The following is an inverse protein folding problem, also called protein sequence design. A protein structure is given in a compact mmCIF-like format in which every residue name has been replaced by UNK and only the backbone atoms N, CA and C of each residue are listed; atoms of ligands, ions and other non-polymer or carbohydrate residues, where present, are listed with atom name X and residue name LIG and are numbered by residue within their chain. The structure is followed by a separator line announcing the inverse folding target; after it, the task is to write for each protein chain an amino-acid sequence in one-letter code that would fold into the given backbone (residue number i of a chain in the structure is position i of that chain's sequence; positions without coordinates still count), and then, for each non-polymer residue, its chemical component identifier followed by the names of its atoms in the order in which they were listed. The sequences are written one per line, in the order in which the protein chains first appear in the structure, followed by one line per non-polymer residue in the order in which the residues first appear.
data_IF_144116639741
#
_entry.id   IF_144116639741
#
_cell.length_a   1.000
_cell.length_b   1.000
_cell.length_c   1.000
_cell.angle_alpha   90.00
_cell.angle_beta   90.00
_cell.angle_gamma   90.00
#
_symmetry.space_group_name_H-M   'P 1'
#
loop_
_entity.id
_entity.type
_entity.pdbx_description
1 polymer ?
#
# COMPACT_ATOMS: atom_id res chain seq x y z
N UNK A 1 -6.91 -14.21 10.50
CA UNK A 1 -7.17 -13.79 8.99
C UNK A 1 -6.18 -13.65 8.38
N UNK A 2 -6.24 -13.77 6.97
CA UNK A 2 -4.81 -13.22 5.80
C UNK A 2 -4.92 -12.22 5.06
N UNK A 3 -3.95 -11.36 5.60
CA UNK A 3 -3.69 -9.89 4.59
C UNK A 3 -3.89 -10.34 3.08
N UNK A 4 -3.61 -11.36 2.45
CA UNK A 4 -3.04 -11.64 1.35
C UNK A 4 -4.47 -11.13 0.25
N UNK A 5 -4.28 -10.66 -0.81
CA UNK A 5 -5.20 -10.24 -1.58
C UNK A 5 -5.16 -9.06 -2.15
N UNK A 6 -5.69 -8.43 -3.33
CA UNK A 6 -6.44 -7.36 -3.97
C UNK A 6 -7.40 -6.61 -3.83
N UNK A 7 -6.67 -5.06 -3.37
CA UNK A 7 -7.11 -4.11 -3.10
C UNK A 7 -7.43 -3.01 -3.99
N UNK A 8 -8.57 -2.38 -4.04
CA UNK A 8 -9.20 -1.52 -4.88
C UNK A 8 -8.96 0.13 -3.95
N UNK A 9 -7.59 0.62 -4.18
CA UNK A 9 -7.22 1.78 -2.79
C UNK A 9 -7.81 2.76 -3.50
N UNK A 10 -7.47 4.01 -2.46
CA UNK A 10 -7.91 5.48 -2.54
C UNK A 10 -6.84 6.29 -1.92
N UNK A 11 -6.09 6.79 -2.46
CA UNK A 11 -5.00 7.65 -1.80
C UNK A 11 -5.55 9.21 -1.83
N UNK A 12 -5.93 9.31 -0.34
CA UNK A 12 -6.07 11.02 -0.32
C UNK A 12 -4.89 12.06 -0.48
N UNK A 13 -4.33 12.59 -1.81
CA UNK A 13 -3.48 13.28 -2.19
C UNK A 13 -3.96 14.78 -2.11
N UNK A 14 -2.81 15.87 -1.66
CA UNK A 14 -2.98 16.97 -2.04
C UNK A 14 -3.04 17.69 -3.91
N UNK A 15 -3.30 16.43 -4.42
CA UNK A 15 -3.26 16.48 -6.04
C UNK A 15 -4.84 15.94 -6.14
N UNK A 16 -5.12 15.63 -5.24
CA UNK A 16 -6.56 15.04 -5.25
C UNK A 16 -6.60 13.36 -4.92
N UNK A 17 -7.77 12.75 -5.28
CA UNK A 17 -8.10 11.32 -5.30
C UNK A 17 -6.67 10.47 -5.54
N UNK A 18 -6.18 9.73 -5.27
CA UNK A 18 -5.40 8.88 -5.97
C UNK A 18 -6.26 7.57 -6.24
N UNK A 19 -6.50 6.66 -7.33
CA UNK A 19 -7.24 5.61 -7.05
C UNK A 19 -5.88 4.70 -7.79
N UNK A 20 -5.80 3.55 -6.84
CA UNK A 20 -4.47 1.92 -7.44
C UNK A 20 -5.24 0.72 -6.73
N UNK A 21 -5.10 -0.03 -7.62
CA UNK A 21 -4.96 -1.21 -7.26
C UNK A 21 -3.75 -2.10 -6.76
N UNK A 22 -3.82 -2.80 -5.38
CA UNK A 22 -2.90 -2.50 -4.14
C UNK A 22 -2.87 -4.31 -4.11
N UNK A 23 -2.09 -5.20 -4.99
CA UNK A 23 -1.98 -6.73 -4.49
C UNK A 23 -0.98 -6.75 -2.98
N UNK A 24 -0.82 -7.40 -2.24
CA UNK A 24 -0.46 -8.23 -1.12
C UNK A 24 -0.36 -9.78 -1.21
N UNK A 25 1.18 -10.03 -1.25
CA UNK A 25 1.64 -11.57 -1.18
C UNK A 25 2.34 -11.94 -0.21
N UNK A 26 1.37 -12.36 0.81
CA UNK A 26 2.60 -12.58 2.49
C UNK A 26 3.17 -14.16 1.81
N UNK A 27 4.82 -13.73 2.40
CA UNK A 27 5.44 -15.04 2.90
C UNK A 27 5.06 -16.41 3.52
N UNK A 28 5.80 -17.67 3.48
CA UNK A 28 5.06 -18.41 3.89
C UNK A 28 5.07 -18.59 4.97
N UNK A 29 5.88 -17.65 5.79
CA UNK A 29 6.22 -17.58 7.34
C UNK A 29 5.20 -16.17 7.93
N UNK A 30 4.26 -15.81 7.09
CA UNK A 30 2.98 -15.08 7.33
C UNK A 30 3.79 -13.78 8.06
N UNK A 31 5.09 -13.59 8.00
CA UNK A 31 5.43 -12.67 8.73
C UNK A 31 5.96 -10.97 7.85
N UNK A 32 6.16 -11.61 6.56
CA UNK A 32 6.74 -10.64 5.32
C UNK A 32 5.34 -10.64 4.10
N UNK A 33 5.77 -9.45 3.50
CA UNK A 33 4.88 -9.63 1.97
C UNK A 33 5.81 -9.11 0.82
N UNK A 34 5.42 -9.41 -0.07
CA UNK A 34 5.75 -8.83 -0.97
C UNK A 34 4.39 -8.10 -2.12
N UNK A 35 4.36 -7.15 -3.01
CA UNK A 35 3.08 -6.81 -3.90
C UNK A 35 3.74 -5.78 -4.83
N UNK A 36 2.48 -5.34 -5.28
CA UNK A 36 2.42 -4.69 -6.62
C UNK A 36 1.13 -3.21 -5.51
N UNK A 37 1.53 -1.93 -6.45
CA UNK A 37 0.91 -0.96 -6.35
C UNK A 37 0.37 -0.67 -7.84
N UNK A 38 -0.47 -0.94 -8.49
CA UNK A 38 -0.70 -0.18 -9.84
C UNK A 38 -1.72 0.74 -9.60
N UNK A 39 -1.10 2.37 -9.67
CA UNK A 39 -2.16 3.34 -9.71
C UNK A 39 -2.32 3.98 -11.42
N UNK A 40 -2.55 5.23 -11.55
CA UNK A 40 -2.50 5.89 -12.80
C UNK A 40 -1.41 6.81 -12.85
N UNK A 41 -0.58 6.50 -12.15
CA UNK A 41 1.10 7.14 -12.43
C UNK A 41 1.64 6.07 -12.74
N UNK A 42 1.04 4.47 -12.25
CA UNK A 42 2.19 3.47 -12.91
C UNK A 42 1.72 2.53 -11.89
N UNK A 43 2.54 1.29 -12.36
CA UNK A 43 3.22 0.21 -11.02
C UNK A 43 4.09 0.38 -10.22
N UNK A 44 4.15 0.69 -9.30
CA UNK A 44 5.33 0.60 -8.22
C UNK A 44 5.26 -1.27 -6.83
N UNK A 45 6.27 -0.97 -7.02
CA UNK A 45 6.75 -2.76 -6.16
C UNK A 45 6.74 -2.08 -4.92
N UNK A 46 5.97 -3.08 -4.08
CA UNK A 46 6.01 -2.80 -2.43
C UNK A 46 7.10 -3.60 -1.80
N UNK A 47 8.21 -2.81 -1.36
CA UNK A 47 9.33 -3.82 -1.19
C UNK A 47 9.08 -2.99 0.71
N UNK A 48 9.97 -4.20 1.23
CA UNK A 48 10.41 -4.21 2.48
C UNK A 48 8.97 -4.42 3.23
N UNK A 49 7.77 -5.62 2.71
CA UNK A 49 6.79 -5.34 3.56
C UNK A 49 6.63 -6.26 4.80
N UNK A 50 6.12 -6.27 5.94
CA UNK A 50 5.76 -6.52 7.04
C UNK A 50 4.87 -6.94 7.79
N UNK A 51 4.13 -8.04 8.04
CA UNK A 51 2.98 -8.02 8.86
C UNK A 51 3.41 -8.48 9.64
N UNK A 52 2.64 -6.97 11.29
CA UNK A 52 2.59 -7.36 12.38
C UNK A 52 0.92 -7.75 12.58
N UNK A 53 0.28 -8.81 13.01
CA UNK A 53 -0.81 -9.51 12.53
C UNK A 53 -1.77 -8.79 11.74
N UNK A 54 -2.71 -8.17 12.01
CA UNK A 54 -2.98 -7.09 10.98
C UNK A 54 -2.64 -5.97 10.28
N UNK A 55 -1.86 -5.25 10.83
CA UNK A 55 -0.82 -4.20 10.45
C UNK A 55 -0.12 -4.89 9.63
N UNK A 56 0.00 -4.15 8.02
CA UNK A 56 0.97 -4.50 7.20
C UNK A 56 2.01 -2.39 7.14
N UNK A 57 2.71 -2.85 7.09
CA UNK A 57 4.44 -1.79 6.71
C UNK A 57 5.00 -2.23 5.34
N UNK A 58 5.09 -1.37 4.67
CA UNK A 58 5.94 -1.22 3.34
C UNK A 58 6.21 -0.44 2.62
N UNK A 59 7.84 -0.05 1.86
CA UNK A 59 7.90 1.06 1.05
C UNK A 59 8.05 0.71 -0.32
N UNK A 60 7.93 1.62 -1.16
CA UNK A 60 7.43 1.98 -2.22
C UNK A 60 8.75 3.21 -2.64
N UNK A 61 9.73 2.60 -4.11
CA UNK A 61 10.78 3.65 -4.62
C UNK A 61 10.16 4.16 -5.56
N UNK A 62 9.61 5.63 -5.76
CA UNK A 62 9.30 6.38 -6.59
C UNK A 62 10.77 6.00 -7.72
N UNK A 63 10.83 6.14 -9.14
CA UNK A 63 12.08 6.41 -9.59
C UNK A 63 12.01 7.85 -10.61
N UNK A 64 10.89 8.06 -11.14
CA UNK A 64 10.82 8.57 -12.25
C UNK A 64 9.24 9.44 -12.18
N UNK A 65 8.60 10.67 -12.35
CA UNK A 65 10.23 11.43 -12.67
C UNK A 65 10.90 12.18 -11.53
N UNK A 66 10.46 11.92 -10.52
CA UNK A 66 11.21 12.56 -9.10
C UNK A 66 11.53 11.25 -8.39
N UNK A 67 13.04 10.93 -7.80
CA UNK A 67 12.75 9.37 -6.76
C UNK A 67 12.40 9.61 -5.40
N UNK A 68 11.96 8.87 -5.46
CA UNK A 68 11.14 9.65 -4.07
C UNK A 68 10.78 8.05 -3.15
N UNK A 69 11.32 7.82 -1.91
CA UNK A 69 10.53 6.76 -1.10
C UNK A 69 9.45 7.13 -0.48
N UNK A 70 8.75 6.17 -0.53
CA UNK A 70 7.11 6.23 0.19
C UNK A 70 6.86 5.42 0.92
N UNK A 71 6.69 5.49 2.57
CA UNK A 71 6.74 4.58 3.27
C UNK A 71 5.07 4.55 3.73
N UNK A 72 4.03 3.36 3.19
CA UNK A 72 3.34 2.53 3.53
C UNK A 72 2.89 2.08 4.88
N UNK A 73 1.57 2.20 5.69
CA UNK A 73 1.47 1.84 6.66
C UNK A 73 -0.32 1.39 6.66
N UNK A 74 -0.77 0.36 6.79
CA UNK A 74 -2.31 0.05 7.23
C UNK A 74 -2.28 -0.96 7.56
N UNK A 75 -3.76 -1.30 8.22
CA UNK A 75 -4.33 -2.20 8.95
C UNK A 75 -5.61 -3.01 7.59
N UNK A 76 -5.73 -4.29 8.08
CA UNK A 76 -6.70 -4.68 7.72
C UNK A 76 -7.62 -5.22 8.52
N UNK A 77 -9.02 -5.19 8.10
CA UNK A 77 -10.25 -5.25 9.05
C UNK A 77 -10.85 -6.00 8.16
N UNK A 78 -10.91 -7.22 7.93
CA UNK A 78 -11.93 -8.53 7.13
C UNK A 78 -11.60 -8.25 5.79
N UNK A 79 -12.02 -7.31 4.87
CA UNK A 79 -12.25 -6.75 3.02
C UNK A 79 -11.72 -5.19 3.24
N UNK A 80 -11.44 -4.69 4.68
CA UNK A 80 -11.66 -3.10 4.55
C UNK A 80 -9.73 -3.10 4.64
N UNK A 81 -9.06 -1.82 3.95
CA UNK A 81 -7.70 -1.75 4.11
C UNK A 81 -7.65 -0.45 5.09
N UNK A 82 -7.27 -0.28 5.72
CA UNK A 82 -7.10 0.94 6.55
C UNK A 82 -5.97 1.86 6.48
N UNK A 83 -4.81 2.98 6.33
CA UNK A 83 -3.87 3.41 6.39
C UNK A 83 -3.59 4.55 5.84
N UNK A 84 -2.08 4.78 5.81
CA UNK A 84 -1.64 6.19 5.67
C UNK A 84 -0.08 5.89 4.48
N UNK A 85 -0.35 6.37 3.57
CA UNK A 85 0.93 6.76 2.27
C UNK A 85 1.91 8.25 3.18
N UNK A 86 3.39 7.89 3.59
CA UNK A 86 3.73 9.12 4.17
C UNK A 86 5.03 9.24 2.74
N UNK A 87 4.77 10.36 2.05
CA UNK A 87 5.16 10.51 0.79
C UNK A 87 6.32 11.78 1.08
N UNK A 88 6.47 11.79 1.90
CA UNK A 88 8.24 12.52 3.03
C UNK A 88 7.82 14.03 2.47
N UNK A 89 8.15 14.79 1.29
CA UNK A 89 8.27 16.23 1.51
C UNK A 89 6.39 16.60 1.74
N UNK A 90 5.91 15.70 0.46
CA UNK A 90 4.07 15.66 0.48
C UNK A 90 3.63 15.75 1.78
N UNK A 91 3.90 14.78 2.91
CA UNK A 91 2.97 14.67 4.50
C UNK A 91 2.57 13.47 4.09
N UNK A 92 1.77 12.97 4.88
CA UNK A 92 1.18 11.38 4.73
C UNK A 92 -0.10 11.82 4.62
N UNK A 93 -0.76 10.76 3.72
CA UNK A 93 -1.75 11.00 2.54
C UNK A 93 -2.74 9.69 3.35
N UNK A 94 -3.52 10.04 3.74
CA UNK A 94 -4.87 9.30 4.24
C UNK A 94 -5.34 7.72 2.56
N UNK A 95 -4.99 6.43 3.45
CA UNK A 95 -5.38 5.50 2.27
C UNK A 95 -6.57 4.36 2.66
N UNK A 96 -7.30 4.24 1.88
CA UNK A 96 -8.25 3.19 1.99
C UNK A 96 -8.82 2.34 0.92
N UNK A 97 -8.97 1.35 1.26
CA UNK A 97 -9.07 0.14 0.12
C UNK A 97 -10.08 -1.06 0.56
N UNK A 98 -10.45 -1.53 -0.45
CA UNK A 98 -11.69 -2.36 -0.66
C UNK A 98 -11.16 -3.78 -1.04
N UNK A 99 -10.76 -4.77 -0.31
CA UNK A 99 -10.96 -6.03 -0.73
C UNK A 99 -11.72 -6.88 -2.07
N UNK A 100 -10.74 -6.93 -3.53
CA UNK A 100 -11.60 -7.44 -4.25
C UNK A 100 -12.45 -8.93 -3.75
N UNK A 101 -13.18 -9.02 -4.54
CA UNK A 101 -13.97 -10.74 -4.37
C UNK A 101 -13.34 -11.87 -4.83
#
# INVERSE_FOLDING_TARGET
MSVAGTYDCVTKSPMGDQKSVVTIVPSDDGTTFTGTNQGAMGGMELENGVIDGNKLTWTMNMTVPMPMKLEGEATVDGDQLVGEVNAGAFGKMAMTGQRQA
#
